data_IF_348133613695
#
_entry.id   IF_348133613695
#
_cell.length_a   1.000
_cell.length_b   1.000
_cell.length_c   1.000
_cell.angle_alpha   90.00
_cell.angle_beta   90.00
_cell.angle_gamma   90.00
#
_symmetry.space_group_name_H-M   'P 1'
#
loop_
_entity.id
_entity.type
_entity.pdbx_description
1 polymer ?
#
# COMPACT_ATOMS: atom_id res chain seq x y z
N UNK A 1 -52.93 42.46 -43.78
CA UNK A 1 -51.92 42.91 -43.33
C UNK A 1 -51.52 42.51 -41.99
N UNK A 2 -52.37 42.54 -40.74
CA UNK A 2 -52.35 41.94 -39.09
C UNK A 2 -52.20 40.52 -39.36
N UNK A 3 -52.95 40.27 -39.85
CA UNK A 3 -53.08 38.73 -39.59
C UNK A 3 -52.34 38.16 -40.47
N UNK A 4 -51.56 38.42 -41.53
CA UNK A 4 -50.24 37.86 -41.89
C UNK A 4 -49.23 37.53 -41.64
N UNK A 5 -48.91 39.50 -40.79
CA UNK A 5 -47.63 39.33 -40.10
C UNK A 5 -47.74 38.78 -38.60
N UNK A 6 -48.83 38.02 -37.79
CA UNK A 6 -49.27 37.34 -36.91
C UNK A 6 -48.50 36.00 -37.23
N UNK A 7 -49.02 35.58 -38.18
CA UNK A 7 -48.70 34.28 -38.99
C UNK A 7 -47.04 33.98 -39.33
N UNK A 8 -46.46 35.08 -39.84
CA UNK A 8 -45.12 35.13 -40.12
C UNK A 8 -43.97 35.15 -38.83
N UNK A 9 -44.96 35.92 -37.58
CA UNK A 9 -44.15 36.14 -36.17
C UNK A 9 -44.04 34.27 -35.57
N UNK A 10 -45.53 34.20 -35.78
CA UNK A 10 -45.23 32.60 -34.94
C UNK A 10 -45.19 31.53 -35.59
N UNK A 11 -45.20 31.66 -37.02
CA UNK A 11 -43.78 30.29 -37.73
C UNK A 11 -42.26 30.67 -37.21
N UNK A 12 -41.94 32.01 -37.33
CA UNK A 12 -40.56 32.62 -36.74
C UNK A 12 -40.52 31.67 -35.39
N UNK A 13 -41.14 32.34 -34.89
CA UNK A 13 -41.26 31.56 -33.28
C UNK A 13 -40.89 30.18 -32.99
N UNK A 14 -42.10 29.46 -34.11
CA UNK A 14 -42.03 27.86 -33.57
C UNK A 14 -40.41 27.36 -35.08
N UNK A 15 -39.95 27.93 -35.81
CA UNK A 15 -38.84 27.60 -36.23
C UNK A 15 -37.81 28.11 -35.64
N UNK A 16 -37.78 29.08 -34.44
CA UNK A 16 -36.98 28.92 -33.40
C UNK A 16 -36.53 28.24 -32.32
N UNK A 17 -37.56 27.56 -31.84
CA UNK A 17 -37.76 26.64 -30.66
C UNK A 17 -37.85 25.23 -31.53
N UNK A 18 -38.07 24.62 -32.76
CA UNK A 18 -37.34 23.85 -33.33
C UNK A 18 -35.89 23.67 -33.26
N UNK A 19 -35.07 24.76 -33.85
CA UNK A 19 -33.92 25.30 -34.22
C UNK A 19 -32.99 24.42 -32.94
N UNK A 20 -33.74 25.27 -31.43
CA UNK A 20 -33.00 25.42 -30.07
C UNK A 20 -33.44 23.48 -29.57
N UNK A 21 -34.61 23.00 -29.59
CA UNK A 21 -34.92 22.25 -29.50
C UNK A 21 -33.67 20.39 -30.46
N UNK A 22 -33.50 21.14 -31.66
CA UNK A 22 -32.12 20.37 -32.16
C UNK A 22 -31.10 20.57 -31.89
N UNK A 23 -30.45 21.57 -31.27
CA UNK A 23 -29.25 21.84 -30.79
C UNK A 23 -29.21 21.18 -29.32
N UNK A 24 -30.50 21.72 -28.54
CA UNK A 24 -29.85 20.24 -27.21
C UNK A 24 -30.52 19.36 -27.27
N UNK A 25 -31.01 18.51 -28.56
CA UNK A 25 -30.77 17.42 -28.45
C UNK A 25 -29.36 16.58 -29.35
N UNK A 26 -28.93 17.28 -29.98
CA UNK A 26 -27.75 17.20 -30.24
C UNK A 26 -26.55 17.48 -29.49
N UNK A 27 -26.55 18.33 -28.48
CA UNK A 27 -25.85 19.03 -27.42
C UNK A 27 -26.04 17.44 -26.36
N UNK A 28 -27.36 17.22 -25.95
CA UNK A 28 -27.63 16.07 -25.22
C UNK A 28 -26.73 14.48 -25.27
N UNK A 29 -27.44 14.56 -26.60
CA UNK A 29 -26.03 13.23 -27.32
C UNK A 29 -24.90 13.51 -26.84
N UNK A 30 -23.98 14.50 -27.91
CA UNK A 30 -22.55 14.41 -27.45
C UNK A 30 -21.97 14.20 -25.99
N UNK A 31 -23.31 15.18 -25.13
CA UNK A 31 -22.72 14.91 -23.50
C UNK A 31 -22.63 13.28 -23.50
N UNK A 32 -23.62 12.64 -24.14
CA UNK A 32 -23.68 11.50 -23.23
C UNK A 32 -22.62 10.32 -23.59
N UNK A 33 -22.57 10.69 -24.79
CA UNK A 33 -21.65 10.20 -25.96
C UNK A 33 -20.06 9.99 -25.00
N UNK A 34 -19.77 11.64 -24.48
CA UNK A 34 -18.51 11.91 -24.06
C UNK A 34 -18.37 11.25 -22.54
N UNK A 35 -19.89 10.71 -21.90
CA UNK A 35 -19.99 10.48 -20.20
C UNK A 35 -19.57 8.58 -20.88
N UNK A 36 -20.30 8.35 -21.70
CA UNK A 36 -20.09 7.03 -22.08
C UNK A 36 -18.40 6.54 -22.48
N UNK A 37 -17.63 7.54 -23.15
CA UNK A 37 -16.57 7.45 -23.58
C UNK A 37 -15.44 7.43 -22.06
N UNK A 38 -15.53 8.40 -21.15
CA UNK A 38 -14.93 8.90 -20.05
C UNK A 38 -14.96 7.50 -18.84
N UNK A 39 -16.39 6.79 -18.90
CA UNK A 39 -16.76 5.74 -18.09
C UNK A 39 -16.15 4.39 -18.42
N UNK A 40 -15.54 4.09 -20.03
CA UNK A 40 -14.84 3.36 -20.50
C UNK A 40 -13.30 3.65 -20.45
N UNK A 41 -13.10 4.58 -20.58
CA UNK A 41 -11.50 5.28 -19.94
C UNK A 41 -10.81 5.01 -18.71
N UNK A 42 -12.12 5.35 -17.71
CA UNK A 42 -12.10 5.22 -16.59
C UNK A 42 -11.67 3.31 -15.91
N UNK A 43 -12.98 2.28 -16.46
CA UNK A 43 -12.63 1.14 -16.48
C UNK A 43 -11.34 0.60 -16.78
N UNK A 44 -11.18 1.08 -17.99
CA UNK A 44 -9.82 0.45 -18.58
C UNK A 44 -8.44 0.74 -17.45
N UNK A 45 -8.87 2.37 -17.04
CA UNK A 45 -7.05 2.58 -16.11
C UNK A 45 -7.57 1.65 -14.59
N UNK A 46 -8.51 1.31 -14.25
CA UNK A 46 -8.82 0.66 -13.00
C UNK A 46 -8.64 -0.77 -13.20
N UNK A 47 -8.56 -1.09 -14.58
CA UNK A 47 -8.33 -2.39 -14.72
C UNK A 47 -6.29 -2.99 -14.99
N UNK A 48 -6.28 -1.81 -15.48
CA UNK A 48 -4.31 -1.45 -15.97
C UNK A 48 -3.91 -1.16 -14.69
N UNK A 49 -4.47 -0.83 -13.65
CA UNK A 49 -3.73 -0.25 -12.33
C UNK A 49 -4.35 -1.62 -11.66
N UNK A 50 -5.19 -2.43 -11.15
CA UNK A 50 -5.73 -3.46 -10.52
C UNK A 50 -4.16 -4.98 -11.20
N UNK A 51 -4.24 -4.61 -12.44
CA UNK A 51 -3.05 -5.80 -13.15
C UNK A 51 -1.68 -5.60 -12.59
N UNK A 52 -0.78 -4.00 -12.59
CA UNK A 52 0.16 -3.44 -12.71
C UNK A 52 0.39 -3.67 -10.47
N UNK A 53 -0.69 -3.48 -9.78
CA UNK A 53 -0.78 -4.03 -8.63
C UNK A 53 -0.56 -5.15 -8.01
N UNK A 54 -0.64 -6.30 -8.81
CA UNK A 54 -0.77 -7.70 -8.72
C UNK A 54 0.49 -8.03 -9.15
N UNK A 55 1.25 -7.37 -10.50
CA UNK A 55 2.71 -7.81 -10.91
C UNK A 55 3.53 -7.42 -9.36
N UNK A 56 3.05 -5.82 -9.05
CA UNK A 56 4.49 -5.90 -7.80
C UNK A 56 4.24 -6.26 -6.74
N UNK A 57 2.88 -7.17 -6.16
CA UNK A 57 3.00 -8.24 -5.24
C UNK A 57 3.54 -9.26 -5.45
N UNK A 58 3.51 -9.89 -6.97
CA UNK A 58 3.84 -11.02 -7.33
C UNK A 58 5.50 -11.02 -7.14
N UNK A 59 5.92 -9.75 -7.61
CA UNK A 59 7.84 -9.38 -7.58
C UNK A 59 7.87 -9.08 -6.29
N UNK A 60 7.19 -8.76 -5.66
CA UNK A 60 7.38 -8.26 -4.00
C UNK A 60 7.40 -9.93 -3.12
N UNK A 61 6.61 -10.82 -3.53
CA UNK A 61 6.51 -12.29 -3.12
C UNK A 61 7.70 -13.03 -3.71
N UNK A 62 7.94 -13.00 -4.81
CA UNK A 62 9.08 -13.22 -5.30
C UNK A 62 10.78 -13.03 -4.30
N UNK A 63 11.11 -11.49 -4.42
CA UNK A 63 11.92 -10.80 -3.86
C UNK A 63 11.79 -11.39 -2.46
N UNK A 64 10.44 -11.62 -1.33
CA UNK A 64 10.79 -12.17 0.16
C UNK A 64 11.17 -13.51 0.01
N UNK A 65 10.59 -14.09 -1.15
CA UNK A 65 10.62 -16.20 -0.86
C UNK A 65 12.77 -16.09 -1.17
N UNK A 66 13.22 -15.15 -2.26
CA UNK A 66 14.54 -15.40 -2.50
C UNK A 66 15.28 -15.19 -1.52
N UNK A 67 15.13 -13.72 -1.11
CA UNK A 67 15.88 -13.28 1.14
C UNK A 67 16.08 -14.58 1.64
N UNK A 68 14.31 -14.86 2.11
CA UNK A 68 14.53 -16.20 2.85
C UNK A 68 14.88 -17.38 2.50
N UNK A 69 15.34 -17.77 1.29
CA UNK A 69 16.10 -18.77 0.93
C UNK A 69 18.06 -18.48 1.01
N UNK A 70 18.05 -17.47 1.26
CA UNK A 70 19.44 -17.04 0.99
C UNK A 70 19.77 -17.11 2.75
N UNK A 71 18.95 -16.49 3.10
CA UNK A 71 19.00 -16.02 4.95
C UNK A 71 18.93 -17.72 5.61
N UNK A 72 18.03 -19.05 5.06
CA UNK A 72 18.10 -19.82 5.25
C UNK A 72 19.64 -20.59 5.05
N UNK A 73 20.36 -20.43 3.60
CA UNK A 73 21.30 -21.01 3.29
C UNK A 73 22.93 -20.50 4.27
N UNK A 74 22.43 -19.25 4.54
CA UNK A 74 23.72 -18.81 5.44
C UNK A 74 23.28 -19.06 6.58
N UNK A 75 22.30 -19.32 7.26
CA UNK A 75 22.41 -20.12 8.70
C UNK A 75 22.62 -21.23 8.52
N UNK A 76 22.61 -22.47 7.76
CA UNK A 76 23.17 -23.76 7.40
C UNK A 76 24.49 -23.48 7.28
N UNK A 77 25.38 -22.74 6.25
CA UNK A 77 26.23 -22.62 6.45
C UNK A 77 27.52 -22.03 7.86
N UNK A 78 26.87 -21.51 8.67
CA UNK A 78 27.18 -21.08 10.01
C UNK A 78 27.13 -21.64 10.95
N UNK A 79 25.43 -23.12 10.79
CA UNK A 79 25.34 -23.92 12.11
C UNK A 79 26.98 -24.91 11.26
N UNK A 80 27.13 -25.40 9.97
CA UNK A 80 27.80 -25.75 9.54
C UNK A 80 29.42 -25.52 9.82
N UNK A 81 29.96 -24.28 9.84
CA UNK A 81 31.08 -23.90 10.40
C UNK A 81 31.11 -23.67 11.77
N UNK A 82 30.35 -23.41 12.84
CA UNK A 82 30.56 -23.64 13.84
C UNK A 82 30.65 -25.33 14.25
N UNK A 83 29.75 -26.11 13.73
CA UNK A 83 29.82 -27.25 13.98
C UNK A 83 31.62 -28.13 14.13
N UNK A 84 32.26 -27.45 12.87
CA UNK A 84 33.84 -27.50 12.37
C UNK A 84 34.39 -26.94 13.74
N UNK A 85 34.56 -25.75 13.84
CA UNK A 85 34.66 -25.33 15.17
C UNK A 85 34.84 -25.92 16.30
N UNK A 86 33.82 -26.40 16.79
CA UNK A 86 33.54 -27.09 17.73
C UNK A 86 34.31 -28.16 17.77
N UNK A 87 33.91 -28.94 16.85
CA UNK A 87 34.88 -30.23 16.37
C UNK A 87 36.55 -30.24 16.96
N UNK A 88 36.98 -29.04 15.98
CA UNK A 88 38.12 -28.99 16.49
C UNK A 88 38.66 -28.02 17.83
N UNK A 89 37.68 -27.57 18.51
CA UNK A 89 37.48 -27.10 20.14
C UNK A 89 37.96 -28.43 20.82
N UNK A 90 36.69 -29.48 20.36
CA UNK A 90 36.74 -30.44 21.50
C UNK A 90 38.05 -31.83 20.80
N UNK A 91 38.66 -31.71 20.28
CA UNK A 91 39.98 -32.32 19.62
C UNK A 91 40.83 -31.69 20.49
N UNK A 92 41.58 -30.59 20.52
CA UNK A 92 41.83 -29.56 21.33
C UNK A 92 41.83 -29.89 22.52
N UNK A 93 40.80 -29.80 23.51
CA UNK A 93 40.48 -30.16 24.88
C UNK A 93 40.75 -31.64 25.39
N UNK A 94 40.45 -32.54 24.40
CA UNK A 94 40.75 -34.32 24.50
C UNK A 94 42.03 -34.35 24.74
N UNK A 95 43.24 -33.76 24.22
CA UNK A 95 44.32 -33.56 24.22
C UNK A 95 45.09 -34.04 25.47
N UNK A 96 45.56 -35.41 26.25
CA UNK A 96 45.89 -36.13 27.28
C UNK A 96 47.19 -34.82 28.10
N UNK A 97 46.91 -34.47 29.10
CA UNK A 97 48.30 -33.61 29.94
C UNK A 97 48.60 -34.67 30.41
N UNK A 98 49.25 -36.04 29.99
CA UNK A 98 50.27 -37.02 30.80
C UNK A 98 50.80 -37.82 29.81
N UNK A 99 52.01 -37.24 29.59
CA UNK A 99 53.26 -37.92 29.57
C UNK A 99 54.52 -36.72 29.88
N UNK A 100 54.14 -37.09 31.81
CA UNK A 100 55.52 -37.06 32.28
C UNK A 100 56.44 -37.53 31.69
N UNK A 101 57.39 -37.00 30.93
CA UNK A 101 58.26 -37.39 29.90
C UNK A 101 59.41 -37.51 29.05
N UNK A 102 59.41 -35.58 28.89
CA UNK A 102 60.35 -35.35 28.01
C UNK A 102 61.02 -35.72 26.71
N UNK A 103 59.81 -35.90 26.00
CA UNK A 103 60.23 -35.57 24.27
C UNK A 103 59.28 -34.22 23.63
N UNK A 104 60.27 -33.39 22.85
CA UNK A 104 58.93 -32.63 22.29
C UNK A 104 57.86 -33.01 21.47
N UNK A 105 56.58 -33.09 22.36
CA UNK A 105 55.56 -34.22 21.18
C UNK A 105 55.17 -33.59 20.19
N UNK A 106 55.46 -33.75 18.59
CA UNK A 106 55.08 -33.66 17.62
C UNK A 106 53.57 -33.49 17.45
N UNK A 107 53.02 -32.66 17.03
CA UNK A 107 50.69 -32.97 17.01
C UNK A 107 50.88 -33.12 15.59
N UNK A 108 50.63 -34.28 15.33
CA UNK A 108 49.98 -35.07 14.74
C UNK A 108 48.40 -35.22 14.32
N UNK A 109 48.09 -34.12 13.45
CA UNK A 109 46.45 -34.39 13.35
C UNK A 109 46.16 -35.64 11.89
N UNK A 110 45.42 -36.15 12.33
CA UNK A 110 44.61 -37.52 11.97
C UNK A 110 43.49 -37.28 10.93
N UNK A 111 43.60 -37.69 9.61
CA UNK A 111 42.46 -37.27 8.71
C UNK A 111 41.65 -38.81 8.75
N UNK A 112 40.17 -38.29 8.78
CA UNK A 112 39.29 -39.92 8.67
C UNK A 112 39.59 -40.90 7.30
N UNK A 113 40.65 -40.22 6.81
CA UNK A 113 41.05 -41.25 6.03
C UNK A 113 42.00 -42.14 5.73
N UNK A 114 42.77 -41.69 7.39
CA UNK A 114 44.23 -42.14 7.97
C UNK A 114 45.42 -41.78 7.51
N UNK A 115 45.58 -41.00 6.57
CA UNK A 115 46.59 -40.15 6.29
C UNK A 115 47.14 -39.34 7.87
N UNK A 116 47.60 -39.46 8.21
CA UNK A 116 48.24 -38.91 9.46
C UNK A 116 49.34 -37.52 8.93
N UNK A 117 49.09 -36.30 8.88
CA UNK A 117 50.02 -34.77 8.47
C UNK A 117 50.31 -34.30 9.41
N UNK A 118 51.87 -34.36 9.87
CA UNK A 118 52.20 -33.91 10.85
C UNK A 118 52.19 -31.67 10.69
N UNK A 119 51.22 -31.44 11.58
CA UNK A 119 51.94 -29.90 11.65
C UNK A 119 52.37 -29.89 12.16
N UNK A 120 54.00 -29.89 12.21
CA UNK A 120 54.86 -28.98 12.15
C UNK A 120 54.56 -27.13 11.87
N UNK A 121 53.80 -26.34 12.79
CA UNK A 121 53.47 -25.49 12.16
C UNK A 121 54.41 -24.65 12.14
N UNK A 122 55.27 -24.89 10.54
CA UNK A 122 56.82 -24.00 10.04
C UNK A 122 55.97 -22.44 9.92
N UNK A 123 57.08 -22.23 9.95
CA UNK A 123 57.11 -20.28 9.33
C UNK A 123 56.34 -19.93 8.16
N UNK A 124 56.09 -21.15 7.35
CA UNK A 124 55.24 -20.87 6.27
C UNK A 124 53.63 -20.59 6.35
N UNK A 125 53.41 -21.26 7.26
CA UNK A 125 51.75 -21.70 7.80
C UNK A 125 51.33 -20.07 7.92
N UNK A 126 52.52 -19.36 8.98
CA UNK A 126 51.79 -18.13 9.10
C UNK A 126 52.17 -17.24 7.81
N UNK A 127 52.94 -17.38 6.58
CA UNK A 127 52.45 -16.70 5.67
C UNK A 127 51.08 -17.07 5.14
N UNK A 128 51.17 -18.17 4.89
CA UNK A 128 49.76 -18.53 4.44
C UNK A 128 48.19 -17.90 4.76
N UNK A 129 48.33 -18.08 6.29
CA UNK A 129 47.24 -17.09 7.10
C UNK A 129 46.93 -15.74 6.53
N UNK A 130 48.47 -15.44 6.41
CA UNK A 130 48.46 -13.54 6.29
C UNK A 130 48.02 -13.62 5.26
N UNK A 131 48.73 -14.15 4.08
CA UNK A 131 47.83 -14.10 2.62
C UNK A 131 46.33 -14.63 2.48
N UNK A 132 45.80 -15.31 3.21
CA UNK A 132 44.61 -15.42 3.33
C UNK A 132 43.80 -14.29 3.77
N UNK A 133 43.86 -13.80 5.15
CA UNK A 133 43.71 -12.74 5.81
C UNK A 133 43.61 -11.43 5.34
N UNK A 134 44.91 -11.27 4.27
CA UNK A 134 44.62 -10.08 3.17
C UNK A 134 43.79 -10.32 1.64
N UNK A 135 44.32 -11.63 1.72
CA UNK A 135 43.03 -11.75 0.30
C UNK A 135 41.57 -11.08 0.54
N UNK A 136 41.39 -11.81 2.12
CA UNK A 136 39.66 -11.64 2.51
C UNK A 136 39.64 -10.22 2.70
N UNK A 137 40.36 -9.35 3.31
CA UNK A 137 40.94 -8.04 3.54
C UNK A 137 40.20 -7.19 1.99
N UNK A 138 41.29 -7.36 1.15
CA UNK A 138 41.18 -7.12 -0.26
C UNK A 138 39.52 -7.04 -1.15
N UNK A 139 39.00 -8.44 -0.76
CA UNK A 139 37.53 -8.83 -0.97
C UNK A 139 36.80 -7.79 -0.11
N UNK A 140 36.56 -7.61 1.37
CA UNK A 140 35.88 -6.89 1.62
C UNK A 140 36.05 -5.30 1.24
N UNK A 141 36.97 -4.87 1.33
CA UNK A 141 37.37 -3.79 0.62
C UNK A 141 36.57 -3.84 -1.09
N UNK A 142 36.77 -4.10 -1.65
CA UNK A 142 36.11 -4.64 -2.89
C UNK A 142 34.62 -5.22 -2.98
N UNK A 143 34.09 -5.53 -2.00
CA UNK A 143 32.26 -5.09 -1.85
C UNK A 143 31.94 -4.33 -1.34
N UNK A 144 32.37 -3.81 0.05
CA UNK A 144 32.49 -2.47 0.26
C UNK A 144 32.17 -1.13 -1.11
N UNK A 145 33.07 -1.21 -1.39
CA UNK A 145 33.15 -0.51 -3.00
C UNK A 145 31.72 -0.79 -3.79
N UNK A 146 31.28 -1.76 -4.26
CA UNK A 146 30.87 -2.22 -4.76
C UNK A 146 29.47 -1.73 -4.25
N UNK A 147 29.46 -1.80 -3.29
CA UNK A 147 27.81 -1.32 -2.13
C UNK A 147 27.88 -0.02 -2.12
N UNK A 148 28.77 0.85 -2.33
CA UNK A 148 28.97 2.37 -1.91
C UNK A 148 28.49 2.61 -3.69
N UNK A 149 29.24 1.74 -4.77
CA UNK A 149 28.70 2.23 -6.38
C UNK A 149 27.08 1.61 -6.14
N UNK A 150 26.37 0.84 -6.12
CA UNK A 150 25.19 0.50 -5.93
C UNK A 150 24.44 1.43 -5.59
N UNK A 151 24.51 1.72 -3.97
CA UNK A 151 24.06 3.04 -3.26
C UNK A 151 23.87 4.25 -4.19
N UNK A 152 25.17 4.73 -4.91
CA UNK A 152 24.84 5.91 -5.32
C UNK A 152 24.19 5.67 -7.00
N UNK A 153 23.81 4.60 -7.41
CA UNK A 153 23.37 3.98 -8.88
C UNK A 153 21.73 4.39 -8.06
N UNK A 154 21.44 3.74 -7.28
CA UNK A 154 20.03 3.64 -6.86
C UNK A 154 19.43 5.09 -6.03
N UNK A 155 20.45 5.94 -5.42
CA UNK A 155 20.29 7.18 -5.31
C UNK A 155 20.01 8.27 -6.55
N UNK A 156 20.96 7.82 -8.09
CA UNK A 156 20.53 8.26 -8.95
C UNK A 156 19.06 8.11 -9.66
N UNK A 157 19.02 7.01 -9.23
CA UNK A 157 17.24 6.06 -10.06
C UNK A 157 15.95 7.14 -9.60
N UNK A 158 16.31 6.99 -7.68
CA UNK A 158 15.42 7.81 -7.08
C UNK A 158 15.17 9.06 -7.34
N UNK A 159 16.15 9.85 -7.62
CA UNK A 159 15.91 11.10 -7.80
C UNK A 159 15.35 11.73 -9.30
N UNK A 160 15.30 10.50 -10.16
CA UNK A 160 14.91 10.41 -11.36
C UNK A 160 13.38 10.45 -11.39
N UNK A 161 13.39 9.13 -10.85
CA UNK A 161 11.48 8.70 -10.25
C UNK A 161 11.16 9.93 -9.83
N UNK A 162 11.90 10.39 -8.85
CA UNK A 162 11.05 11.84 -7.86
C UNK A 162 10.55 12.95 -8.91
N UNK A 163 11.86 13.51 -10.00
CA UNK A 163 11.56 14.33 -11.05
C UNK A 163 10.03 14.27 -12.17
N UNK A 164 10.14 12.47 -12.12
CA UNK A 164 9.09 12.37 -13.47
C UNK A 164 7.56 12.64 -12.51
N UNK A 165 7.70 12.26 -10.99
CA UNK A 165 6.53 12.08 -10.38
C UNK A 165 6.10 13.78 -10.28
N UNK A 166 7.04 15.00 -9.97
CA UNK A 166 6.80 16.09 -9.70
C UNK A 166 6.22 16.63 -10.94
N UNK A 167 6.72 16.54 -12.29
CA UNK A 167 6.02 16.66 -13.71
C UNK A 167 4.93 15.99 -13.76
N UNK A 168 4.33 14.49 -13.58
CA UNK A 168 2.85 14.42 -13.77
C UNK A 168 2.08 14.84 -12.66
N UNK A 169 2.32 15.27 -11.41
CA UNK A 169 1.94 16.68 -10.67
C UNK A 169 1.61 17.61 -10.72
N UNK A 170 2.31 18.58 -11.90
CA UNK A 170 2.23 19.27 -12.15
C UNK A 170 0.40 19.18 -13.45
N UNK A 171 1.22 18.44 -14.23
CA UNK A 171 0.28 17.56 -15.69
C UNK A 171 -0.91 17.71 -14.73
N UNK A 172 -1.18 17.03 -13.44
CA UNK A 172 -2.94 16.85 -13.10
C UNK A 172 -3.39 17.91 -12.17
N UNK A 173 -1.96 18.46 -11.93
CA UNK A 173 -2.53 19.95 -10.92
C UNK A 173 -3.49 20.82 -12.39
N UNK A 174 -2.80 21.10 -13.69
CA UNK A 174 -3.05 21.75 -14.75
C UNK A 174 -4.55 20.97 -15.11
N UNK A 175 -4.87 19.60 -15.64
CA UNK A 175 -5.87 19.29 -15.93
C UNK A 175 -6.85 19.22 -14.80
N UNK A 176 -7.03 19.05 -13.37
CA UNK A 176 -7.76 19.80 -12.76
C UNK A 176 -8.14 21.08 -12.83
N UNK A 177 -7.22 22.18 -13.09
CA UNK A 177 -7.82 23.64 -13.41
C UNK A 177 -8.54 23.78 -14.57
N UNK A 178 -8.40 23.00 -15.36
CA UNK A 178 -8.93 22.67 -16.57
C UNK A 178 -10.39 22.29 -16.58
N UNK A 179 -10.30 21.42 -15.53
CA UNK A 179 -11.67 20.64 -14.80
C UNK A 179 -12.89 21.65 -15.03
N UNK A 180 -11.80 22.18 -13.66
CA UNK A 180 -12.75 22.93 -12.72
C UNK A 180 -13.09 23.96 -14.11
N UNK A 181 -12.41 24.71 -14.39
CA UNK A 181 -13.07 25.77 -15.69
C UNK A 181 -13.94 25.40 -16.60
N UNK A 182 -13.80 23.98 -17.09
CA UNK A 182 -14.68 23.63 -18.10
C UNK A 182 -16.50 23.21 -17.79
N UNK A 183 -15.69 22.38 -15.84
CA UNK A 183 -17.43 22.73 -14.92
C UNK A 183 -18.23 23.78 -14.57
N UNK A 184 -17.43 24.85 -15.68
CA UNK A 184 -18.20 26.31 -15.56
C UNK A 184 -19.92 25.95 -15.12
N UNK A 185 -20.43 26.27 -14.08
CA UNK A 185 -21.28 27.05 -13.34
C UNK A 185 -22.22 26.56 -13.44
N UNK A 186 -23.06 25.77 -12.29
CA UNK A 186 -24.16 24.60 -11.71
C UNK A 186 -23.91 24.16 -10.80
N UNK A 187 -23.26 23.69 -10.22
CA UNK A 187 -22.50 22.93 -8.61
C UNK A 187 -21.70 23.84 -8.29
N UNK A 188 -21.25 25.14 -7.62
CA UNK A 188 -20.69 25.82 -7.30
C UNK A 188 -20.85 24.84 -5.99
N UNK A 189 -19.48 24.08 -5.86
CA UNK A 189 -18.53 23.51 -4.62
C UNK A 189 -18.23 24.54 -3.80
N UNK A 190 -19.46 24.50 -2.23
CA UNK A 190 -19.58 25.60 -1.64
C UNK A 190 -18.70 25.45 -0.30
N UNK A 191 -17.42 26.03 -0.23
CA UNK A 191 -17.18 26.28 1.03
C UNK A 191 -17.65 26.25 1.87
N UNK A 192 -17.25 25.46 3.10
CA UNK A 192 -17.54 25.12 4.25
C UNK A 192 -18.29 27.24 5.02
N UNK A 193 -17.24 27.87 5.04
CA UNK A 193 -17.57 29.12 4.97
C UNK A 193 -18.80 29.87 4.59
N UNK A 194 -18.54 29.71 2.93
CA UNK A 194 -19.92 30.34 1.96
C UNK A 194 -21.10 29.60 2.17
N UNK A 195 -21.32 28.32 2.58
CA UNK A 195 -22.87 27.56 3.36
C UNK A 195 -23.25 28.32 5.07
N UNK A 196 -21.96 28.60 5.89
CA UNK A 196 -22.01 29.29 7.05
C UNK A 196 -22.57 30.97 6.91
N UNK A 197 -22.31 31.67 5.74
CA UNK A 197 -22.69 33.01 5.88
C UNK A 197 -24.33 32.74 4.75
N UNK A 198 -25.01 32.05 4.71
CA UNK A 198 -25.83 31.36 4.20
C UNK A 198 -27.11 31.29 4.93
N UNK A 199 -26.59 30.07 6.45
CA UNK A 199 -26.96 29.16 6.90
C UNK A 199 -26.14 28.88 8.31
N UNK A 200 -26.42 30.00 9.13
CA UNK A 200 -25.79 29.59 10.40
C UNK A 200 -25.47 28.57 11.36
N UNK A 201 -26.12 27.17 10.73
CA UNK A 201 -26.62 26.32 11.13
C UNK A 201 -25.17 25.53 11.39
N UNK A 202 -24.13 25.66 10.16
CA UNK A 202 -23.06 25.74 9.71
C UNK A 202 -21.84 26.46 9.99
N UNK A 203 -22.14 27.18 10.66
CA UNK A 203 -21.02 27.76 12.02
C UNK A 203 -21.07 26.95 13.46
N UNK A 204 -21.85 25.87 13.39
CA UNK A 204 -21.81 25.22 14.54
C UNK A 204 -20.62 24.15 14.13
N UNK A 205 -20.18 23.53 13.28
CA UNK A 205 -19.43 22.64 12.63
C UNK A 205 -17.48 23.66 12.31
N UNK A 206 -17.46 24.56 12.03
CA UNK A 206 -16.31 25.78 12.65
C UNK A 206 -15.81 25.87 13.43
N UNK A 207 -17.03 26.31 14.74
CA UNK A 207 -16.95 26.45 15.76
C UNK A 207 -16.83 24.76 17.01
N UNK A 208 -17.06 23.86 16.38
CA UNK A 208 -17.23 22.90 17.24
C UNK A 208 -15.21 22.40 17.61
N UNK A 209 -15.30 22.41 18.90
CA UNK A 209 -14.17 21.80 19.54
C UNK A 209 -13.06 21.26 18.90
N UNK A 210 -13.78 19.81 18.38
CA UNK A 210 -12.88 18.78 17.94
C UNK A 210 -11.94 19.79 16.32
N UNK A 211 -12.82 20.44 16.05
CA UNK A 211 -11.85 21.57 14.95
C UNK A 211 -11.20 20.63 13.88
N UNK A 212 -11.99 19.76 13.58
CA UNK A 212 -12.02 18.94 12.48
C UNK A 212 -12.20 19.23 10.87
N UNK A 213 -12.76 20.39 10.85
CA UNK A 213 -13.29 21.44 9.65
C UNK A 213 -12.84 22.89 9.44
N UNK A 214 -11.97 23.11 8.92
CA UNK A 214 -12.28 24.78 7.98
C UNK A 214 -12.84 25.49 7.45
N UNK A 215 -13.07 26.37 7.04
CA UNK A 215 -13.43 27.62 6.46
C UNK A 215 -13.27 26.88 5.34
N UNK A 216 -12.30 26.74 4.51
CA UNK A 216 -11.79 26.25 2.91
C UNK A 216 -12.49 25.02 2.95
N UNK A 217 -13.09 24.35 3.51
CA UNK A 217 -13.15 22.82 3.13
C UNK A 217 -13.82 23.10 2.53
N UNK A 218 -14.19 21.93 1.08
CA UNK A 218 -15.15 21.99 -0.29
C UNK A 218 -16.09 21.26 0.17
N UNK A 219 -17.46 21.16 0.51
CA UNK A 219 -18.40 20.50 0.67
C UNK A 219 -19.32 20.43 -0.90
N UNK A 220 -19.37 18.98 -1.28
CA UNK A 220 -19.90 18.83 -2.71
C UNK A 220 -21.21 18.35 -1.78
N UNK A 221 -21.93 17.88 -2.82
CA UNK A 221 -23.66 17.31 -2.68
C UNK A 221 -24.11 16.45 -1.89
N UNK A 222 -23.29 15.35 -1.62
CA UNK A 222 -23.31 13.87 -1.29
C UNK A 222 -23.08 14.51 0.38
N UNK A 223 -21.75 14.95 0.32
CA UNK A 223 -21.22 15.52 1.75
C UNK A 223 -21.75 16.44 2.06
N UNK A 224 -22.44 17.49 1.86
CA UNK A 224 -23.78 18.40 2.03
C UNK A 224 -24.95 17.51 2.74
N UNK A 225 -25.72 16.65 2.16
CA UNK A 225 -26.77 15.88 2.88
C UNK A 225 -25.90 14.96 3.74
N UNK A 226 -25.21 14.13 4.19
CA UNK A 226 -24.46 14.12 5.42
C UNK A 226 -24.38 14.84 6.40
N UNK A 227 -23.83 16.08 6.00
CA UNK A 227 -23.25 17.14 7.23
C UNK A 227 -24.24 17.78 7.82
N UNK A 228 -25.40 17.90 7.14
CA UNK A 228 -26.72 18.31 7.37
C UNK A 228 -27.78 17.23 8.12
N UNK A 229 -27.03 16.18 8.14
CA UNK A 229 -28.13 15.02 8.61
C UNK A 229 -27.54 15.24 10.30
N UNK A 230 -26.47 15.11 10.04
CA UNK A 230 -25.29 14.83 11.38
C UNK A 230 -24.99 16.18 12.15
N UNK A 231 -25.71 17.73 11.25
CA UNK A 231 -25.89 19.11 12.23
C UNK A 231 -27.06 18.92 12.69
N UNK A 232 -28.23 18.08 12.21
CA UNK A 232 -29.48 18.03 12.63
C UNK A 232 -28.94 17.11 14.24
N UNK A 233 -28.33 16.31 14.19
CA UNK A 233 -28.41 15.58 15.44
C UNK A 233 -27.24 16.22 16.94
N UNK A 234 -26.32 17.17 15.52
CA UNK A 234 -25.82 18.06 16.99
C UNK A 234 -26.58 19.11 17.71
N UNK A 235 -27.32 19.93 16.74
CA UNK A 235 -28.22 20.68 17.25
C UNK A 235 -29.42 20.04 18.27
N UNK A 236 -30.23 19.00 18.30
CA UNK A 236 -31.17 18.02 18.91
C UNK A 236 -30.25 17.79 20.07
N UNK A 237 -28.97 16.96 19.79
CA UNK A 237 -28.57 16.88 21.71
C UNK A 237 -27.49 17.41 22.25
N UNK A 238 -27.17 18.72 21.65
CA UNK A 238 -26.71 19.44 21.61
C UNK A 238 -24.88 19.32 21.78
N UNK A 239 -23.70 18.58 21.25
CA UNK A 239 -23.29 17.94 20.82
C UNK A 239 -22.13 17.98 20.02
N UNK A 240 -20.92 17.68 20.25
CA UNK A 240 -19.88 17.67 19.10
C UNK A 240 -20.11 16.68 17.80
N UNK A 241 -19.22 17.25 16.59
CA UNK A 241 -19.78 16.26 15.41
C UNK A 241 -19.35 15.13 15.98
N UNK A 242 -18.34 14.48 16.32
CA UNK A 242 -17.81 13.41 16.90
C UNK A 242 -18.93 12.31 17.14
N UNK A 243 -19.73 12.69 18.34
CA UNK A 243 -20.61 12.35 18.81
C UNK A 243 -21.99 12.22 18.56
N UNK A 244 -22.16 12.92 17.42
CA UNK A 244 -23.02 13.48 16.99
C UNK A 244 -23.21 11.56 15.86
N UNK A 245 -21.95 11.68 15.25
CA UNK A 245 -21.46 10.72 14.09
C UNK A 245 -21.58 9.63 15.06
N UNK A 246 -21.32 9.29 16.07
CA UNK A 246 -21.54 8.09 17.05
C UNK A 246 -23.36 7.63 16.97
N UNK A 247 -23.57 8.78 17.33
CA UNK A 247 -25.16 8.92 17.65
C UNK A 247 -25.88 8.11 16.13
N UNK A 248 -25.51 8.40 15.37
CA UNK A 248 -25.95 8.26 13.84
C UNK A 248 -25.83 7.47 13.57
N UNK A 249 -24.48 6.22 13.77
CA UNK A 249 -23.80 4.99 13.92
C UNK A 249 -25.03 4.36 14.75
N UNK A 250 -25.12 4.45 16.18
CA UNK A 250 -25.72 4.13 16.90
C UNK A 250 -27.70 3.41 16.46
N UNK A 251 -28.37 4.43 15.69
CA UNK A 251 -29.28 4.34 15.31
C UNK A 251 -30.06 3.37 13.83
N UNK A 252 -28.29 2.94 13.34
CA UNK A 252 -28.71 2.13 11.82
C UNK A 252 -28.33 1.26 12.82
N UNK A 253 -27.77 0.32 13.68
CA UNK A 253 -27.76 -0.94 14.42
C UNK A 253 -29.05 -1.37 14.77
N UNK A 254 -30.17 -0.64 15.47
CA UNK A 254 -31.32 -0.64 15.90
C UNK A 254 -32.55 -1.24 14.78
N UNK A 255 -32.66 -0.51 13.90
CA UNK A 255 -33.18 -0.96 12.70
C UNK A 255 -33.29 -2.31 12.44
N UNK A 256 -32.00 -2.78 11.96
CA UNK A 256 -31.64 -4.36 11.38
C UNK A 256 -32.07 -5.23 12.12
N UNK A 257 -32.50 -5.22 13.10
CA UNK A 257 -33.05 -6.26 14.42
C UNK A 257 -34.36 -6.67 14.73
N UNK A 258 -35.32 -5.94 13.59
CA UNK A 258 -36.35 -6.02 14.06
C UNK A 258 -37.50 -7.05 12.78
N UNK A 259 -36.49 -6.81 11.70
CA UNK A 259 -37.31 -7.92 10.93
C UNK A 259 -36.94 -9.27 10.67
N UNK A 260 -36.35 -9.68 11.69
CA UNK A 260 -36.14 -11.44 11.81
C UNK A 260 -37.80 -12.13 11.46
N UNK A 261 -38.19 -12.10 10.77
CA UNK A 261 -38.90 -13.24 10.05
C UNK A 261 -38.92 -14.56 11.06
N UNK A 262 -40.62 -14.18 12.05
CA UNK A 262 -41.16 -16.01 12.47
C UNK A 262 -41.25 -16.87 11.31
N UNK A 263 -40.29 -17.37 10.82
CA UNK A 263 -40.11 -19.03 9.71
C UNK A 263 -39.44 -19.84 10.85
N UNK A 264 -40.72 -20.85 10.80
CA UNK A 264 -40.54 -22.10 11.26
C UNK A 264 -39.35 -23.19 11.48
N UNK A 265 -38.44 -23.12 12.46
CA UNK A 265 -38.10 -23.98 13.19
C UNK A 265 -37.72 -25.50 12.39
N UNK A 266 -37.26 -25.44 11.50
CA UNK A 266 -36.71 -27.04 10.80
C UNK A 266 -35.33 -27.51 11.57
N UNK A 267 -35.20 -28.84 12.99
CA UNK A 267 -34.40 -29.44 13.24
C UNK A 267 -33.21 -30.05 12.39
N UNK A 268 -32.31 -29.89 12.02
CA UNK A 268 -31.26 -30.80 11.85
C UNK A 268 -30.42 -31.09 12.93
N UNK A 269 -30.30 -32.08 13.18
CA UNK A 269 -29.25 -32.90 14.39
C UNK A 269 -27.50 -32.20 14.11
N UNK A 270 -27.12 -32.49 14.86
CA UNK A 270 -25.08 -32.48 14.76
C UNK A 270 -24.85 -33.71 14.95
N UNK A 271 -24.26 -34.22 13.81
CA UNK A 271 -23.14 -35.59 14.00
C UNK A 271 -22.28 -35.56 13.06
N UNK A 272 -20.83 -34.88 13.21
CA UNK A 272 -20.11 -35.77 13.83
C UNK A 272 -18.65 -35.15 14.12
N UNK A 273 -17.55 -35.32 15.13
CA UNK A 273 -16.32 -34.71 14.96
C UNK A 273 -15.36 -35.58 14.24
N UNK A 274 -14.87 -34.76 13.29
CA UNK A 274 -13.75 -35.67 12.66
C UNK A 274 -12.28 -35.73 13.55
N UNK A 275 -11.77 -36.84 14.06
CA UNK A 275 -10.53 -37.06 15.03
C UNK A 275 -9.10 -36.50 14.34
N UNK A 276 -8.50 -35.43 14.92
CA UNK A 276 -7.68 -35.32 14.92
C UNK A 276 -6.53 -36.22 15.09
N UNK A 277 -5.74 -36.99 14.44
CA UNK A 277 -4.37 -37.99 14.81
C UNK A 277 -3.32 -37.22 15.08
N UNK A 278 -2.94 -37.35 16.30
CA UNK A 278 -1.05 -37.22 16.80
C UNK A 278 -0.03 -37.63 15.86
N UNK A 279 0.85 -36.83 15.69
CA UNK A 279 2.22 -37.25 15.41
C UNK A 279 3.13 -38.61 16.37
N UNK A 280 3.66 -39.20 15.95
CA UNK A 280 4.49 -40.14 16.88
C UNK A 280 5.95 -39.12 17.04
N UNK A 281 6.18 -39.35 18.50
CA UNK A 281 7.67 -38.61 18.91
C UNK A 281 8.11 -40.27 19.56
N UNK A 282 9.36 -40.21 20.19
CA UNK A 282 10.94 -39.67 19.90
C UNK A 282 11.57 -40.21 18.79
#
# INVERSE_FOLDING_TARGET
>A
PFRELAAELQAEREGRFARTAELHARITREVADLACCFEQQRTILCEEIAAARRQADEQRGAVERAMGKEREKLRWETEELRAIVDAIWQQALVQPTETSGGAPMQRLFAYPAGDMKEFVGDSDDIFTLYDMVREALSDAMHLQKQISDEQEERQFEVAGLEKRLDRHEVRLGAMQTIMRSASGANQAQRTLASLAAHDSTWNRLLQDPDQLFSGDDIVDRAYKKYLSDVLALMVEHDCTFKRAVELSTADADDQDMCSADTSPVRHCSPDTPTRWGSPPGP
#
